data_IF_209479972496
#
_entry.id   IF_209479972496
#
_cell.length_a   1.000
_cell.length_b   1.000
_cell.length_c   1.000
_cell.angle_alpha   90.00
_cell.angle_beta   90.00
_cell.angle_gamma   90.00
#
_symmetry.space_group_name_H-M   'P 1'
#
loop_
_entity.id
_entity.type
_entity.pdbx_description
1 polymer ?
#
# COMPACT_ATOMS: atom_id res chain seq x y z
N UNK A 1 -41.48 6.39 -28.46
CA UNK A 1 -40.33 5.94 -28.29
C UNK A 1 -39.50 6.01 -29.62
N UNK A 2 -38.83 6.69 -29.80
CA UNK A 2 -37.79 7.42 -31.28
C UNK A 2 -36.76 6.84 -30.64
N UNK A 3 -36.21 6.21 -31.82
CA UNK A 3 -34.65 5.79 -31.90
C UNK A 3 -33.71 6.94 -31.58
N UNK A 4 -33.58 6.28 -30.14
CA UNK A 4 -32.02 7.56 -29.92
C UNK A 4 -30.84 6.87 -30.69
N UNK A 5 -29.97 7.61 -31.36
CA UNK A 5 -28.72 8.02 -31.84
C UNK A 5 -27.78 7.42 -30.85
N UNK A 6 -27.00 6.28 -31.15
CA UNK A 6 -26.02 5.87 -30.08
C UNK A 6 -24.66 7.20 -30.15
N UNK A 7 -25.33 7.91 -31.06
CA UNK A 7 -23.74 8.81 -31.58
C UNK A 7 -22.73 9.11 -31.04
N UNK A 8 -22.75 9.51 -29.70
CA UNK A 8 -21.92 10.39 -28.77
C UNK A 8 -21.70 10.13 -27.27
N UNK A 9 -22.90 9.63 -26.87
CA UNK A 9 -23.24 9.04 -25.50
C UNK A 9 -22.53 7.85 -24.97
N UNK A 10 -21.51 8.32 -24.17
CA UNK A 10 -20.60 6.99 -23.39
C UNK A 10 -21.51 5.93 -23.41
N UNK A 11 -22.36 6.32 -22.12
CA UNK A 11 -23.56 5.69 -21.19
C UNK A 11 -24.66 4.16 -22.46
N UNK A 12 -24.92 5.17 -23.89
CA UNK A 12 -25.34 4.47 -24.42
C UNK A 12 -24.32 3.40 -25.61
N UNK A 13 -23.23 4.23 -25.84
CA UNK A 13 -22.55 2.86 -26.46
C UNK A 13 -21.92 1.82 -25.84
N UNK A 14 -21.53 2.17 -24.44
CA UNK A 14 -21.42 1.03 -23.50
C UNK A 14 -22.84 -0.03 -23.42
N UNK A 15 -24.31 0.74 -23.78
CA UNK A 15 -25.29 -0.42 -23.83
C UNK A 15 -25.15 -1.18 -25.18
N UNK A 16 -24.94 -0.20 -25.75
CA UNK A 16 -24.85 -0.84 -27.56
C UNK A 16 -23.88 -2.31 -27.89
N UNK A 17 -22.85 -1.72 -26.69
CA UNK A 17 -21.36 -2.71 -26.91
C UNK A 17 -21.65 -3.93 -26.02
N UNK A 18 -22.53 -4.11 -24.84
CA UNK A 18 -22.85 -5.11 -24.30
C UNK A 18 -24.24 -5.49 -25.01
N UNK A 19 -25.06 -5.17 -25.66
CA UNK A 19 -26.31 -5.98 -26.03
C UNK A 19 -26.28 -6.32 -27.48
N UNK A 20 -25.40 -5.92 -28.52
CA UNK A 20 -25.25 -5.50 -29.65
C UNK A 20 -24.70 -7.72 -30.01
N UNK A 21 -25.64 -7.82 -30.49
CA UNK A 21 -25.53 -9.39 -30.96
C UNK A 21 -25.10 -9.43 -32.30
N UNK A 22 -24.60 -10.86 -32.63
CA UNK A 22 -24.54 -11.01 -34.46
C UNK A 22 -25.77 -10.62 -35.16
N UNK A 23 -25.17 -10.20 -36.84
CA UNK A 23 -26.39 -9.51 -37.42
C UNK A 23 -27.29 -10.88 -37.48
N UNK A 24 -28.82 -10.31 -38.15
CA UNK A 24 -30.04 -11.60 -38.49
C UNK A 24 -29.20 -12.40 -39.64
N UNK A 25 -27.93 -12.01 -40.39
CA UNK A 25 -27.70 -12.47 -41.93
C UNK A 25 -26.19 -12.86 -41.42
N UNK A 26 -25.52 -12.99 -40.20
CA UNK A 26 -24.54 -13.94 -39.75
C UNK A 26 -22.83 -13.32 -39.84
N UNK A 27 -23.26 -11.56 -39.92
CA UNK A 27 -22.17 -10.44 -39.70
C UNK A 27 -21.32 -10.85 -38.51
N UNK A 28 -20.40 -11.20 -38.11
CA UNK A 28 -19.75 -11.07 -36.87
C UNK A 28 -19.92 -9.43 -36.41
N UNK A 29 -20.65 -9.20 -35.15
CA UNK A 29 -20.95 -7.89 -35.04
C UNK A 29 -20.01 -7.90 -33.52
N UNK A 30 -19.56 -6.74 -33.40
CA UNK A 30 -18.35 -5.92 -32.27
C UNK A 30 -18.66 -6.20 -30.84
N UNK A 31 -20.11 -6.64 -30.62
CA UNK A 31 -20.95 -6.11 -29.04
C UNK A 31 -20.92 -7.60 -28.15
N UNK A 32 -20.92 -8.33 -27.13
CA UNK A 32 -20.80 -8.83 -26.38
C UNK A 32 -22.22 -9.79 -26.01
N UNK A 33 -23.31 -9.61 -27.00
CA UNK A 33 -24.26 -10.31 -27.45
C UNK A 33 -25.01 -10.84 -25.73
N UNK A 34 -24.90 -9.60 -24.54
CA UNK A 34 -25.38 -9.91 -22.91
C UNK A 34 -27.25 -9.66 -23.42
N UNK A 35 -27.70 -10.96 -22.78
CA UNK A 35 -29.10 -11.07 -23.18
C UNK A 35 -29.56 -9.69 -22.08
N UNK A 36 -30.96 -8.62 -22.58
CA UNK A 36 -31.34 -7.70 -21.61
C UNK A 36 -31.93 -7.91 -20.09
N UNK A 37 -31.84 -9.34 -19.78
CA UNK A 37 -32.62 -9.69 -18.56
C UNK A 37 -31.42 -9.35 -17.47
N UNK A 38 -29.81 -9.60 -17.92
CA UNK A 38 -29.17 -9.03 -16.88
C UNK A 38 -28.79 -7.64 -17.36
N UNK A 39 -29.39 -6.65 -17.99
CA UNK A 39 -29.16 -5.18 -17.85
C UNK A 39 -29.92 -4.36 -17.12
N UNK A 40 -29.62 -3.95 -16.39
CA UNK A 40 -30.33 -2.76 -15.61
C UNK A 40 -30.82 -1.37 -16.67
N UNK A 41 -30.99 -1.55 -17.40
CA UNK A 41 -31.70 -0.07 -18.74
C UNK A 41 -31.69 1.26 -17.59
N UNK A 42 -32.25 0.93 -16.53
CA UNK A 42 -32.65 1.98 -15.98
C UNK A 42 -31.46 2.63 -15.48
N UNK A 43 -30.59 2.50 -15.04
CA UNK A 43 -29.04 2.91 -14.33
C UNK A 43 -28.12 3.45 -15.91
N UNK A 44 -28.24 2.69 -17.10
CA UNK A 44 -27.89 3.42 -18.35
C UNK A 44 -28.60 4.57 -18.69
N UNK A 45 -29.83 4.42 -18.88
CA UNK A 45 -30.62 6.39 -18.92
C UNK A 45 -30.07 6.56 -17.96
N UNK A 46 -29.86 6.80 -16.27
CA UNK A 46 -29.22 7.66 -15.21
C UNK A 46 -28.13 8.09 -15.70
N UNK A 47 -26.83 7.45 -15.85
CA UNK A 47 -25.66 7.42 -16.49
C UNK A 47 -25.70 8.37 -18.09
N UNK A 48 -26.62 8.12 -18.70
CA UNK A 48 -26.53 8.83 -20.12
C UNK A 48 -27.25 10.21 -19.88
N UNK A 49 -28.11 10.39 -19.13
CA UNK A 49 -28.42 12.03 -18.71
C UNK A 49 -27.60 12.55 -17.86
N UNK A 50 -26.83 11.77 -17.52
CA UNK A 50 -25.77 12.32 -16.53
C UNK A 50 -24.63 12.50 -17.34
N UNK A 51 -24.09 12.11 -18.34
CA UNK A 51 -23.03 12.17 -19.53
C UNK A 51 -24.18 13.55 -19.78
N UNK A 52 -24.85 13.42 -20.52
CA UNK A 52 -25.33 14.86 -21.53
C UNK A 52 -25.67 15.88 -20.81
N UNK A 53 -26.08 15.84 -19.52
CA UNK A 53 -26.15 17.44 -18.81
C UNK A 53 -24.61 17.68 -18.56
N UNK A 54 -23.21 16.98 -18.40
CA UNK A 54 -22.06 17.33 -18.34
C UNK A 54 -21.54 17.61 -19.48
N UNK A 55 -22.18 17.53 -20.47
CA UNK A 55 -21.20 17.44 -22.02
C UNK A 55 -20.21 16.46 -22.34
N UNK A 56 -20.22 15.24 -21.25
CA UNK A 56 -19.58 14.07 -21.58
C UNK A 56 -20.02 13.26 -22.78
N UNK A 57 -18.97 13.16 -23.80
CA UNK A 57 -18.79 12.97 -25.59
C UNK A 57 -17.95 11.51 -25.36
N UNK A 58 -17.99 10.74 -26.01
CA UNK A 58 -17.04 9.64 -26.50
C UNK A 58 -17.14 9.80 -28.19
N UNK A 59 -15.89 10.58 -28.08
CA UNK A 59 -15.48 10.66 -29.81
C UNK A 59 -14.08 10.25 -30.13
N UNK A 60 -13.55 9.61 -28.93
CA UNK A 60 -12.23 8.76 -29.73
C UNK A 60 -12.51 7.35 -30.29
N UNK A 61 -11.39 7.14 -30.78
CA UNK A 61 -11.18 5.82 -31.56
C UNK A 61 -10.99 4.55 -30.48
N UNK A 62 -12.06 3.37 -30.87
CA UNK A 62 -11.77 1.61 -29.83
C UNK A 62 -10.87 1.17 -30.84
N UNK A 63 -9.70 0.71 -30.05
CA UNK A 63 -8.80 -0.43 -30.48
C UNK A 63 -9.56 -1.51 -31.25
N UNK A 64 -8.88 -2.02 -32.65
CA UNK A 64 -9.71 -3.23 -33.25
C UNK A 64 -9.57 -4.33 -32.34
N UNK A 65 -8.19 -4.28 -32.03
CA UNK A 65 -7.72 -5.52 -31.73
C UNK A 65 -7.30 -5.77 -29.50
N UNK A 66 -8.31 -4.68 -29.13
CA UNK A 66 -8.60 -4.76 -28.24
C UNK A 66 -9.76 -5.99 -27.62
N UNK A 67 -9.25 -5.97 -25.85
CA UNK A 67 -10.32 -7.22 -25.60
C UNK A 67 -11.66 -6.45 -25.24
N UNK A 68 -12.81 -7.03 -25.17
CA UNK A 68 -13.96 -6.44 -24.65
C UNK A 68 -14.04 -6.13 -22.93
N UNK A 69 -12.84 -6.86 -22.26
CA UNK A 69 -12.83 -5.78 -21.00
C UNK A 69 -12.23 -4.34 -21.16
N UNK A 70 -10.80 -4.59 -21.79
CA UNK A 70 -10.27 -3.55 -21.91
C UNK A 70 -10.99 -2.07 -23.09
N UNK A 71 -12.13 -2.76 -24.07
CA UNK A 71 -12.89 -1.19 -24.40
C UNK A 71 -13.94 -1.06 -23.33
N UNK A 72 -14.56 -1.99 -22.62
CA UNK A 72 -15.46 -1.47 -21.55
C UNK A 72 -14.73 -0.64 -20.60
N UNK A 73 -13.48 -1.06 -20.41
CA UNK A 73 -12.82 -0.01 -19.35
C UNK A 73 -12.59 1.46 -19.98
N UNK A 74 -12.31 1.43 -21.28
CA UNK A 74 -11.46 2.33 -22.04
C UNK A 74 -12.74 3.08 -22.24
N UNK A 75 -13.94 2.90 -22.48
CA UNK A 75 -15.33 3.71 -22.58
C UNK A 75 -15.35 4.69 -21.14
N UNK A 76 -15.97 3.76 -20.74
CA UNK A 76 -16.31 3.71 -19.29
C UNK A 76 -15.26 5.02 -18.38
N UNK A 77 -14.06 4.53 -17.99
CA UNK A 77 -12.99 5.67 -17.58
C UNK A 77 -12.72 6.34 -18.03
N UNK A 78 -12.96 6.83 -19.66
CA UNK A 78 -13.22 7.87 -20.52
C UNK A 78 -14.41 8.97 -20.15
N UNK A 79 -15.28 8.43 -19.53
CA UNK A 79 -16.06 9.21 -19.42
C UNK A 79 -17.13 9.15 -17.91
N UNK A 80 -15.93 8.99 -16.94
CA UNK A 80 -16.32 8.56 -15.65
C UNK A 80 -17.13 7.98 -15.45
N UNK A 81 -17.46 6.79 -15.72
CA UNK A 81 -18.39 6.10 -15.59
C UNK A 81 -17.81 4.73 -15.23
N UNK A 82 -18.37 3.83 -14.07
CA UNK A 82 -18.43 2.85 -13.55
C UNK A 82 -19.89 1.44 -14.20
N UNK A 83 -19.07 0.56 -14.87
CA UNK A 83 -19.77 -0.86 -14.45
C UNK A 83 -19.69 -1.38 -13.32
N UNK A 84 -21.25 -1.72 -12.95
CA UNK A 84 -21.10 -2.96 -11.51
C UNK A 84 -21.79 -4.07 -12.22
N UNK A 85 -21.36 -4.96 -11.44
CA UNK A 85 -22.77 -6.24 -11.18
C UNK A 85 -23.07 -6.56 -9.95
N UNK A 86 -24.20 -6.01 -9.62
CA UNK A 86 -25.21 -6.32 -8.69
C UNK A 86 -26.23 -7.06 -8.92
N UNK A 87 -26.89 -7.94 -7.85
CA UNK A 87 -28.24 -8.74 -8.17
C UNK A 87 -28.58 -9.64 -9.34
N UNK A 88 -27.17 -9.80 -9.87
CA UNK A 88 -27.69 -10.30 -11.21
C UNK A 88 -27.32 -9.73 -12.60
N UNK A 89 -27.38 -8.37 -12.34
CA UNK A 89 -27.43 -7.44 -13.50
C UNK A 89 -26.21 -6.73 -13.57
N UNK A 90 -25.55 -6.17 -14.75
CA UNK A 90 -24.91 -5.52 -15.23
C UNK A 90 -25.66 -3.69 -15.15
N UNK A 91 -25.04 -3.06 -14.19
CA UNK A 91 -25.41 -1.66 -14.03
C UNK A 91 -24.29 -0.44 -14.73
N UNK A 92 -25.02 0.53 -14.82
CA UNK A 92 -23.94 1.74 -15.39
C UNK A 92 -24.34 2.89 -14.22
N UNK A 93 -23.02 3.47 -13.21
CA UNK A 93 -23.25 4.41 -12.78
C UNK A 93 -22.30 5.49 -12.75
N UNK A 94 -22.68 6.82 -13.05
CA UNK A 94 -21.94 7.99 -13.04
C UNK A 94 -20.84 8.00 -11.98
N UNK A 95 -19.75 8.09 -11.50
CA UNK A 95 -19.02 8.22 -10.90
C UNK A 95 -19.58 10.03 -10.72
N UNK A 96 -20.01 10.54 -9.65
CA UNK A 96 -20.88 12.09 -8.85
C UNK A 96 -20.42 12.38 -7.63
N UNK A 97 -21.03 13.57 -7.48
CA UNK A 97 -21.20 13.89 -6.13
C UNK A 97 -22.63 13.64 -5.48
N UNK A 98 -22.17 13.14 -3.99
CA UNK A 98 -23.16 12.14 -3.34
C UNK A 98 -23.49 13.36 -1.97
N UNK A 99 -24.55 13.63 -2.15
CA UNK A 99 -24.92 14.73 -0.80
C UNK A 99 -25.45 13.90 0.21
N UNK A 100 -26.07 12.90 0.09
CA UNK A 100 -27.01 11.66 1.28
C UNK A 100 -25.92 10.55 1.24
N UNK A 101 -26.24 10.07 2.34
CA UNK A 101 -25.55 8.63 3.07
C UNK A 101 -26.29 7.57 2.83
N UNK A 102 -25.86 6.45 2.22
CA UNK A 102 -27.29 5.42 1.64
C UNK A 102 -27.08 4.54 3.52
N UNK A 103 -26.39 4.40 3.73
CA UNK A 103 -25.78 3.86 5.32
C UNK A 103 -25.49 4.47 6.28
N UNK A 104 -25.69 4.36 7.44
CA UNK A 104 -24.31 5.22 8.77
C UNK A 104 -24.32 3.66 9.49
N UNK A 105 -22.91 3.74 9.75
CA UNK A 105 -22.00 2.85 10.45
C UNK A 105 -21.48 3.38 11.74
N UNK A 106 -21.90 2.42 12.81
CA UNK A 106 -21.14 2.30 14.02
C UNK A 106 -20.91 1.29 14.77
N UNK A 107 -20.38 1.38 16.36
CA UNK A 107 -19.90 0.48 16.88
C UNK A 107 -21.48 -1.07 17.18
N UNK A 108 -22.61 -0.46 16.73
CA UNK A 108 -23.79 -1.30 17.01
C UNK A 108 -24.08 -2.52 15.67
N UNK A 109 -23.73 -1.81 14.19
CA UNK A 109 -23.96 -2.26 12.95
C UNK A 109 -22.63 -2.93 12.26
N UNK A 110 -21.70 -2.65 13.12
CA UNK A 110 -20.60 -3.08 12.68
C UNK A 110 -20.00 -4.30 13.55
N UNK A 111 -19.79 -5.44 12.15
CA UNK A 111 -19.49 -7.11 13.13
C UNK A 111 -18.22 -7.29 13.30
N UNK A 112 -18.31 -6.88 15.27
CA UNK A 112 -17.26 -6.51 16.05
C UNK A 112 -15.88 -7.16 15.84
N UNK A 113 -15.29 -8.34 14.77
CA UNK A 113 -14.11 -8.49 14.26
C UNK A 113 -13.57 -8.46 13.05
N UNK A 114 -14.12 -7.75 13.08
CA UNK A 114 -13.26 -6.46 11.51
C UNK A 114 -13.70 -5.03 11.21
N UNK A 115 -12.69 -4.54 11.71
CA UNK A 115 -13.04 -2.63 11.66
C UNK A 115 -11.30 -2.25 11.45
N UNK A 116 -11.34 -2.84 10.40
CA UNK A 116 -9.75 -2.29 9.69
C UNK A 116 -9.87 -0.66 9.12
N UNK A 117 -8.56 0.12 9.50
CA UNK A 117 -8.64 1.28 8.45
C UNK A 117 -7.07 1.42 8.41
N UNK A 118 -7.04 1.81 7.13
CA UNK A 118 -5.76 1.88 6.52
C UNK A 118 -5.67 3.36 5.97
N UNK A 119 -4.41 3.38 7.03
CA UNK A 119 -4.40 5.35 6.58
C UNK A 119 -3.78 5.30 5.17
N UNK A 120 -3.65 6.70 4.82
CA UNK A 120 -2.82 7.18 3.87
C UNK A 120 -1.68 6.43 3.49
N UNK A 121 -1.34 5.65 2.15
CA UNK A 121 0.39 5.25 2.34
C UNK A 121 1.13 6.04 1.34
N UNK A 122 2.23 6.56 1.30
CA UNK A 122 3.03 7.24 0.66
C UNK A 122 2.99 5.83 -1.23
N UNK A 123 2.34 4.76 -1.11
CA UNK A 123 2.78 4.21 -2.82
C UNK A 123 1.63 4.51 -3.44
N UNK A 124 0.36 5.32 -2.97
CA UNK A 124 -0.83 5.26 -3.57
C UNK A 124 -1.14 7.20 -3.74
N UNK A 125 0.03 8.10 -3.00
CA UNK A 125 -0.24 9.15 -3.21
C UNK A 125 0.35 9.88 -4.60
N UNK A 126 -0.36 10.46 -5.10
CA UNK A 126 0.29 11.60 -6.34
C UNK A 126 0.09 12.51 -5.89
N UNK A 127 0.89 13.92 -6.23
CA UNK A 127 0.62 15.32 -6.69
C UNK A 127 0.99 16.18 -7.89
N UNK A 128 0.73 14.92 -9.08
CA UNK A 128 1.09 15.78 -10.19
C UNK A 128 -0.09 14.23 -11.58
N UNK A 129 -0.95 15.25 -11.44
CA UNK A 129 -1.94 13.84 -12.97
C UNK A 129 -1.36 14.43 -14.10
N UNK A 130 -1.25 13.46 -15.17
CA UNK A 130 -1.29 13.81 -16.48
C UNK A 130 -2.25 13.24 -17.13
N UNK A 131 -2.79 14.20 -17.65
CA UNK A 131 -4.44 13.47 -18.64
C UNK A 131 -3.75 13.58 -19.82
N UNK A 132 -4.14 11.74 -20.64
CA UNK A 132 -4.00 11.58 -21.87
C UNK A 132 -5.36 11.66 -22.52
N UNK A 133 -5.13 12.11 -24.02
CA UNK A 133 -6.51 12.69 -24.78
C UNK A 133 -6.08 12.95 -25.85
N UNK A 134 -6.97 12.78 -27.05
CA UNK A 134 -7.07 13.42 -28.16
C UNK A 134 -7.30 14.75 -28.79
N UNK A 135 -5.97 15.16 -29.24
CA UNK A 135 -6.20 17.06 -29.55
C UNK A 135 -6.71 16.74 -30.82
N UNK A 136 -8.11 17.62 -30.69
CA UNK A 136 -8.85 17.73 -32.50
C UNK A 136 -8.09 18.86 -33.15
N UNK A 137 -7.03 19.96 -32.34
CA UNK A 137 -5.98 21.14 -32.90
C UNK A 137 -5.32 20.18 -33.71
N UNK A 138 -4.52 19.18 -33.02
CA UNK A 138 -3.04 18.27 -33.88
C UNK A 138 -3.95 17.19 -34.61
N UNK A 139 -5.07 17.36 -35.07
CA UNK A 139 -5.73 16.36 -35.84
C UNK A 139 -5.71 15.07 -35.45
N UNK A 140 -5.93 15.53 -34.24
CA UNK A 140 -6.53 13.82 -33.30
C UNK A 140 -5.27 12.88 -33.01
N UNK A 141 -4.26 13.20 -32.99
CA UNK A 141 -2.84 12.83 -32.34
C UNK A 141 -3.24 13.30 -30.70
N UNK A 142 -2.84 12.36 -29.88
CA UNK A 142 -2.44 12.40 -28.33
C UNK A 142 -1.55 13.39 -27.85
N UNK A 143 -1.96 14.02 -27.08
CA UNK A 143 -1.72 14.78 -26.24
C UNK A 143 -2.04 15.17 -24.60
N UNK A 144 -1.42 15.94 -23.95
CA UNK A 144 -1.16 15.59 -22.82
C UNK A 144 -1.15 17.10 -21.80
N UNK A 145 -2.55 16.96 -20.88
CA UNK A 145 -3.26 18.05 -20.02
C UNK A 145 -2.60 17.45 -18.64
N UNK A 146 -1.68 18.27 -17.94
CA UNK A 146 -1.03 18.15 -16.87
C UNK A 146 -1.74 19.57 -15.39
N UNK A 147 -1.98 18.77 -14.41
CA UNK A 147 -2.39 19.26 -13.12
C UNK A 147 -1.60 18.74 -12.03
N UNK A 148 -0.90 19.88 -11.43
CA UNK A 148 -0.64 21.24 -11.00
C UNK A 148 -0.14 21.48 -12.39
N UNK A 149 -0.26 23.06 -12.97
CA UNK A 149 0.44 23.54 -14.50
C UNK A 149 1.54 23.96 -13.98
N UNK A 150 2.56 24.10 -13.28
CA UNK A 150 3.73 24.31 -12.58
C UNK A 150 4.17 23.47 -11.40
N UNK A 151 4.79 22.73 -11.72
CA UNK A 151 5.01 21.85 -10.33
C UNK A 151 6.61 22.55 -9.98
N UNK A 152 7.09 23.54 -10.41
CA UNK A 152 8.30 24.30 -9.57
C UNK A 152 7.44 25.44 -8.79
N UNK A 153 6.54 25.67 -8.55
CA UNK A 153 5.56 27.00 -7.91
C UNK A 153 4.44 26.57 -6.73
N UNK A 154 3.86 25.20 -7.53
CA UNK A 154 2.99 24.81 -6.70
C UNK A 154 3.28 24.15 -4.94
N UNK A 155 2.10 24.92 -4.26
CA UNK A 155 2.21 24.95 -2.81
C UNK A 155 2.22 23.69 -2.24
N UNK A 156 1.51 22.23 -2.79
CA UNK A 156 1.62 20.92 -2.44
C UNK A 156 3.05 20.61 -2.64
N UNK A 157 3.31 20.53 -3.74
CA UNK A 157 4.58 19.58 -4.42
C UNK A 157 5.87 20.44 -3.73
N UNK A 158 5.94 21.93 -3.06
CA UNK A 158 7.41 22.20 -2.34
C UNK A 158 6.46 22.50 -1.04
N UNK A 159 5.50 21.98 -0.61
CA UNK A 159 5.39 21.50 1.07
C UNK A 159 5.82 19.91 1.13
N UNK A 160 5.29 18.86 0.14
CA UNK A 160 6.00 17.64 -0.31
C UNK A 160 7.68 17.60 -0.45
N UNK A 161 8.21 18.66 -1.28
CA UNK A 161 9.38 18.58 -1.50
C UNK A 161 9.80 17.26 -2.78
N UNK A 162 8.66 16.82 -2.98
CA UNK A 162 9.49 15.86 -4.52
C UNK A 162 7.95 16.07 -5.34
N UNK A 163 8.12 15.11 -6.59
CA UNK A 163 7.23 15.36 -7.70
C UNK A 163 6.94 13.44 -7.20
N UNK A 164 5.20 13.23 -7.73
CA UNK A 164 4.98 11.83 -7.60
C UNK A 164 3.68 11.98 -8.67
N UNK A 165 3.87 11.40 -9.96
CA UNK A 165 2.77 11.83 -10.58
C UNK A 165 2.34 10.09 -11.25
N UNK A 166 1.08 10.29 -11.93
CA UNK A 166 -0.15 9.73 -11.80
C UNK A 166 -0.52 10.02 -13.33
N UNK A 167 -0.63 8.82 -14.07
CA UNK A 167 -1.56 9.30 -15.84
C UNK A 167 -3.15 8.89 -15.76
N UNK A 168 -3.81 9.21 -16.49
CA UNK A 168 -4.78 9.53 -16.64
C UNK A 168 -5.43 9.25 -18.19
N UNK A 169 -5.87 7.86 -18.60
CA UNK A 169 -6.20 7.84 -20.02
C UNK A 169 -7.23 7.85 -20.53
N UNK A 170 -7.71 8.89 -21.08
CA UNK A 170 -9.26 9.19 -21.62
C UNK A 170 -8.82 9.37 -23.40
N UNK A 171 -8.92 8.20 -23.60
CA UNK A 171 -8.81 7.48 -24.96
C UNK A 171 -9.69 7.80 -25.52
N UNK A 172 -10.69 8.07 -25.12
CA UNK A 172 -12.41 7.82 -25.79
C UNK A 172 -12.92 9.84 -26.04
N UNK A 173 -11.95 10.58 -24.99
CA UNK A 173 -12.18 12.29 -25.00
C UNK A 173 -11.31 12.49 -26.31
N UNK A 174 -11.59 13.38 -26.95
CA UNK A 174 -11.44 14.71 -27.93
C UNK A 174 -11.74 15.91 -27.71
N UNK A 175 -10.71 16.62 -27.85
CA UNK A 175 -10.92 17.97 -26.98
C UNK A 175 -9.89 18.92 -27.70
N UNK A 176 -9.90 20.29 -28.06
CA UNK A 176 -9.19 21.11 -28.76
C UNK A 176 -8.35 21.28 -27.52
N UNK A 177 -6.87 21.83 -27.87
CA UNK A 177 -6.15 22.67 -26.73
C UNK A 177 -6.40 23.60 -26.42
N UNK A 178 -7.04 24.63 -26.74
CA UNK A 178 -7.58 26.13 -27.06
C UNK A 178 -8.82 25.99 -25.83
N UNK A 179 -9.29 24.97 -25.64
CA UNK A 179 -10.30 24.68 -24.58
C UNK A 179 -10.24 24.00 -23.25
N UNK A 180 -8.89 23.32 -23.44
CA UNK A 180 -8.62 21.93 -23.19
C UNK A 180 -9.43 22.57 -20.85
N UNK A 181 -8.69 23.72 -20.93
CA UNK A 181 -9.35 24.30 -19.41
C UNK A 181 -10.57 25.46 -19.93
N UNK A 182 -11.64 24.77 -20.12
CA UNK A 182 -12.97 25.64 -20.45
C UNK A 182 -13.61 24.96 -18.61
N UNK A 183 -14.36 25.84 -18.26
CA UNK A 183 -15.07 24.93 -17.04
C UNK A 183 -16.02 23.96 -17.54
N UNK A 184 -15.82 23.00 -16.95
CA UNK A 184 -16.79 22.27 -16.97
C UNK A 184 -16.37 21.31 -17.99
N UNK A 185 -15.19 21.48 -18.78
CA UNK A 185 -14.74 21.04 -19.82
C UNK A 185 -14.49 19.26 -19.98
N UNK A 186 -14.61 18.28 -20.45
CA UNK A 186 -14.25 16.89 -19.96
C UNK A 186 -13.49 16.28 -19.20
N UNK A 187 -11.45 16.69 -19.96
CA UNK A 187 -10.49 16.03 -19.50
C UNK A 187 -10.56 16.99 -18.27
N UNK A 188 -10.60 18.28 -18.12
CA UNK A 188 -10.48 19.08 -16.85
C UNK A 188 -10.95 18.12 -15.33
N UNK A 189 -12.50 18.46 -16.24
CA UNK A 189 -13.57 17.23 -14.82
C UNK A 189 -13.10 16.46 -14.49
N UNK A 190 -12.34 15.41 -15.25
CA UNK A 190 -11.73 13.98 -14.79
C UNK A 190 -10.27 14.05 -13.97
N UNK A 191 -9.51 14.91 -14.81
CA UNK A 191 -8.06 15.26 -14.06
C UNK A 191 -8.06 15.69 -13.21
N UNK A 192 -9.16 16.58 -12.76
CA UNK A 192 -9.07 17.43 -11.42
C UNK A 192 -9.44 16.42 -10.28
N UNK A 193 -10.52 15.51 -10.69
CA UNK A 193 -11.33 14.85 -9.78
C UNK A 193 -10.51 13.88 -9.86
N UNK A 194 -9.23 13.19 -10.51
CA UNK A 194 -8.39 12.33 -9.96
C UNK A 194 -7.58 12.74 -9.41
N UNK A 195 -6.91 14.22 -9.47
CA UNK A 195 -5.93 14.80 -8.41
C UNK A 195 -6.75 14.99 -7.29
N UNK A 196 -7.86 15.82 -6.98
CA UNK A 196 -8.18 15.83 -5.89
C UNK A 196 -8.48 14.40 -4.78
N UNK A 197 -8.97 13.01 -5.42
CA UNK A 197 -8.68 11.99 -4.80
C UNK A 197 -7.34 11.89 -4.24
N UNK A 198 -6.32 12.10 -4.64
CA UNK A 198 -4.98 11.88 -4.01
C UNK A 198 -5.23 12.49 -2.54
N UNK A 199 -6.15 13.66 -2.02
CA UNK A 199 -5.67 13.55 -1.00
C UNK A 199 -7.29 13.05 0.19
N UNK A 200 -7.60 12.18 0.23
CA UNK A 200 -9.06 11.19 -0.02
C UNK A 200 -8.40 10.11 -0.10
N UNK A 201 -7.45 9.49 0.72
CA UNK A 201 -7.16 7.71 0.72
C UNK A 201 -7.00 7.14 1.43
N UNK A 202 -7.52 7.51 2.53
CA UNK A 202 -7.97 6.74 3.93
C UNK A 202 -8.98 5.62 3.88
N UNK A 203 -8.87 3.91 3.76
CA UNK A 203 -9.23 3.34 3.52
C UNK A 203 -10.00 2.66 4.87
N UNK A 204 -11.75 2.15 4.83
CA UNK A 204 -12.02 1.26 6.07
C UNK A 204 -12.36 0.29 5.30
N UNK A 205 -12.06 -0.93 6.02
CA UNK A 205 -12.98 -2.10 5.67
C UNK A 205 -13.49 -3.24 6.62
N UNK A 206 -14.66 -3.51 6.84
CA UNK A 206 -15.61 -3.82 7.81
C UNK A 206 -16.67 -4.80 7.21
N UNK A 207 -17.51 -5.92 8.19
CA UNK A 207 -18.15 -6.64 8.07
C UNK A 207 -19.51 -5.89 8.68
N UNK A 208 -20.84 -5.96 7.84
CA UNK A 208 -22.07 -6.01 8.33
C UNK A 208 -22.82 -7.15 7.57
N UNK A 209 -24.25 -6.85 8.45
CA UNK A 209 -25.48 -7.37 8.12
C UNK A 209 -25.64 -6.95 6.81
N UNK A 210 -25.94 -7.92 5.78
CA UNK A 210 -26.49 -7.62 4.62
C UNK A 210 -28.01 -7.57 4.39
N UNK A 211 -28.89 -7.92 5.21
CA UNK A 211 -30.27 -8.00 5.73
C UNK A 211 -30.36 -6.41 6.21
N UNK A 212 -29.60 -5.71 6.87
CA UNK A 212 -29.80 -4.39 7.39
C UNK A 212 -29.46 -3.47 6.74
N UNK A 213 -28.51 -3.06 6.04
CA UNK A 213 -28.07 -2.12 5.16
C UNK A 213 -28.26 -2.80 3.78
N UNK A 214 -28.67 -2.08 2.59
CA UNK A 214 -28.64 -2.73 1.00
C UNK A 214 -27.59 -1.18 0.63
N UNK A 215 -26.25 -1.83 0.77
CA UNK A 215 -25.18 -0.86 0.29
C UNK A 215 -24.24 -1.58 -0.96
N UNK A 216 -24.51 -0.51 -1.88
CA UNK A 216 -24.18 -0.72 -3.38
C UNK A 216 -22.60 -0.30 -4.00
N UNK A 217 -21.59 -0.49 -4.83
CA UNK A 217 -20.87 -0.30 -5.28
C UNK A 217 -21.17 1.72 -5.79
N UNK A 218 -19.94 2.38 -5.75
CA UNK A 218 -20.20 3.93 -5.52
C UNK A 218 -20.71 4.71 -4.48
N UNK A 219 -21.59 3.86 -3.74
CA UNK A 219 -22.36 4.42 -2.78
C UNK A 219 -21.78 5.06 -1.92
N UNK A 220 -22.11 6.05 -1.02
CA UNK A 220 -21.28 6.92 0.37
C UNK A 220 -22.05 6.87 1.43
N UNK A 221 -21.26 6.10 2.24
CA UNK A 221 -22.18 5.82 3.14
C UNK A 221 -21.22 6.58 4.71
N UNK A 222 -21.56 6.53 5.72
CA UNK A 222 -21.16 7.05 7.18
C UNK A 222 -20.98 6.14 8.29
N UNK A 223 -19.48 6.80 8.72
CA UNK A 223 -19.16 5.79 9.74
C UNK A 223 -18.77 6.86 10.79
N UNK A 224 -19.24 6.15 12.21
CA UNK A 224 -18.57 7.30 13.16
C UNK A 224 -18.32 6.03 13.96
N UNK A 225 -16.78 6.90 14.51
CA UNK A 225 -16.22 6.16 15.40
C UNK A 225 -15.17 7.47 16.51
N UNK A 226 -15.80 6.54 17.43
CA UNK A 226 -15.75 7.47 18.91
C UNK A 226 -14.03 7.19 19.12
N UNK A 227 -13.31 6.56 18.79
CA UNK A 227 -12.07 6.40 19.13
C UNK A 227 -10.86 7.15 18.71
N UNK A 228 -11.40 6.97 16.94
CA UNK A 228 -10.86 8.26 15.89
C UNK A 228 -11.66 9.53 15.81
N UNK A 229 -12.71 9.81 17.06
CA UNK A 229 -12.79 10.52 16.58
C UNK A 229 -13.95 11.53 15.39
N UNK A 230 -14.03 10.31 15.14
CA UNK A 230 -15.30 10.42 14.01
C UNK A 230 -16.75 10.71 13.56
N UNK A 231 -17.33 11.39 13.25
CA UNK A 231 -18.50 11.39 12.60
C UNK A 231 -19.22 11.61 12.05
N UNK A 232 -20.15 10.90 11.64
CA UNK A 232 -20.95 10.43 10.20
C UNK A 232 -19.70 11.15 9.25
N UNK A 233 -18.52 10.43 9.40
CA UNK A 233 -17.73 10.59 8.42
C UNK A 233 -17.96 9.83 7.27
N UNK A 234 -17.70 10.65 5.88
CA UNK A 234 -18.37 10.17 4.50
C UNK A 234 -17.20 9.29 4.00
N UNK A 235 -17.27 7.67 3.26
CA UNK A 235 -16.43 6.96 2.57
C UNK A 235 -17.15 6.81 2.16
N UNK A 236 -16.88 6.41 0.09
CA UNK A 236 -16.94 5.66 -0.83
C UNK A 236 -16.70 4.49 -0.99
N UNK A 237 -18.12 3.89 -1.42
CA UNK A 237 -17.98 2.22 -1.38
C UNK A 237 -17.46 1.86 -2.62
N UNK A 238 -15.85 1.58 -2.45
CA UNK A 238 -14.75 0.57 -3.49
C UNK A 238 -15.12 -1.05 -4.09
N UNK A 239 -15.34 -1.50 -2.88
CA UNK A 239 -15.57 -3.40 -3.16
C UNK A 239 -16.50 -3.35 -2.17
N UNK A 240 -17.01 -4.74 -2.76
CA UNK A 240 -18.26 -5.14 -1.70
C UNK A 240 -17.54 -6.75 -2.03
N UNK A 241 -17.99 -7.51 -0.59
CA UNK A 241 -17.56 -8.58 -0.75
C UNK A 241 -18.64 -9.11 -0.34
N UNK A 242 -18.84 -10.25 -0.65
CA UNK A 242 -20.74 -11.77 -0.54
C UNK A 242 -19.94 -13.09 0.26
N UNK A 243 -20.24 -13.16 1.78
CA UNK A 243 -19.88 -14.69 1.94
C UNK A 243 -20.86 -15.58 1.95
N UNK A 244 -20.84 -16.88 0.88
CA UNK A 244 -21.57 -17.59 0.70
C UNK A 244 -21.72 -18.75 1.42
N UNK A 245 -21.10 -18.99 2.61
CA UNK A 245 -20.90 -19.87 3.28
C UNK A 245 -21.85 -20.07 4.10
N UNK A 246 -22.19 -21.38 4.66
CA UNK A 246 -23.51 -22.16 5.41
C UNK A 246 -23.56 -21.23 6.80
N UNK A 247 -22.11 -20.78 7.25
CA UNK A 247 -22.18 -20.51 8.79
C UNK A 247 -21.94 -18.55 8.92
N UNK A 248 -21.30 -17.49 7.78
CA UNK A 248 -21.66 -16.75 7.57
C UNK A 248 -22.37 -15.96 7.05
N UNK A 249 -23.36 -16.54 6.49
CA UNK A 249 -24.76 -16.09 5.32
C UNK A 249 -25.16 -14.90 6.19
N UNK A 250 -25.44 -14.53 5.02
CA UNK A 250 -25.63 -12.80 4.67
C UNK A 250 -24.38 -11.88 5.40
N UNK A 251 -23.28 -12.33 5.51
CA UNK A 251 -22.36 -11.19 6.08
C UNK A 251 -21.84 -10.64 4.78
N UNK A 252 -21.47 -9.17 4.57
CA UNK A 252 -20.86 -8.64 3.59
C UNK A 252 -19.68 -7.85 4.46
N UNK A 253 -18.96 -7.92 3.44
CA UNK A 253 -17.70 -7.80 4.05
C UNK A 253 -17.47 -6.01 2.77
N UNK A 254 -17.57 -4.88 3.51
CA UNK A 254 -17.69 -3.48 2.61
C UNK A 254 -15.42 -2.98 2.66
N UNK A 255 -15.49 -2.65 1.47
CA UNK A 255 -13.68 -1.65 1.78
C UNK A 255 -14.18 -0.37 0.95
N UNK A 256 -14.44 0.64 1.77
CA UNK A 256 -14.50 2.34 1.50
C UNK A 256 -13.74 3.55 1.11
N UNK A 257 -13.29 4.33 0.43
CA UNK A 257 -12.14 4.79 0.51
C UNK A 257 -13.01 6.64 1.35
N UNK A 258 -11.83 7.58 1.87
CA UNK A 258 -12.52 8.19 2.25
C UNK A 258 -13.08 9.25 1.02
N UNK A 259 -13.88 10.19 1.87
CA UNK A 259 -15.04 10.66 0.39
C UNK A 259 -15.11 12.34 1.37
N UNK A 260 -14.78 13.23 0.54
CA UNK A 260 -15.38 14.52 0.57
C UNK A 260 -16.04 15.10 -0.55
N UNK A 261 -17.00 16.52 -0.70
CA UNK A 261 -17.75 16.72 -1.99
C UNK A 261 -16.73 17.80 -2.98
N UNK A 262 -15.37 18.10 -2.03
CA UNK A 262 -14.61 18.70 -2.63
C UNK A 262 -13.88 18.40 -3.80
N UNK A 263 -13.62 17.11 -3.56
CA UNK A 263 -13.44 16.17 -4.79
C UNK A 263 -14.14 16.35 -6.11
N UNK A 264 -15.33 16.74 -6.32
CA UNK A 264 -16.00 16.88 -7.33
C UNK A 264 -15.97 18.89 -7.59
N UNK A 265 -16.03 19.41 -6.72
CA UNK A 265 -16.49 21.19 -6.79
C UNK A 265 -15.38 21.62 -6.51
N UNK A 266 -13.87 21.11 -6.50
CA UNK A 266 -12.59 21.85 -6.62
C UNK A 266 -12.10 21.51 -8.43
N UNK A 267 -12.25 22.58 -8.74
CA UNK A 267 -11.20 22.44 -10.62
C UNK A 267 -10.02 23.79 -10.34
N UNK A 268 -8.96 23.45 -10.95
CA UNK A 268 -7.83 23.94 -11.14
C UNK A 268 -7.76 24.00 -12.72
N UNK A 269 -7.05 25.18 -13.24
CA UNK A 269 -6.21 25.23 -14.34
C UNK A 269 -5.07 23.82 -14.28
N UNK A 270 -4.99 23.40 -15.58
CA UNK A 270 -3.58 22.52 -15.82
C UNK A 270 -2.78 23.46 -16.74
N UNK A 271 -1.60 22.52 -17.42
CA UNK A 271 -0.54 23.20 -17.77
C UNK A 271 -0.57 22.52 -19.10
N UNK A 272 0.12 22.63 -20.51
CA UNK A 272 1.13 21.12 -20.71
C UNK A 272 2.00 21.15 -20.33
N UNK A 273 2.63 19.84 -20.55
CA UNK A 273 3.21 19.12 -19.75
C UNK A 273 5.00 20.04 -19.40
N UNK A 274 5.08 20.58 -17.93
CA UNK A 274 5.71 20.81 -17.65
C UNK A 274 7.76 19.56 -17.94
N UNK A 275 8.53 20.14 -17.21
CA UNK A 275 10.15 19.54 -17.82
C UNK A 275 9.96 18.15 -16.27
N UNK A 276 10.11 17.16 -17.10
CA UNK A 276 10.20 15.59 -16.62
C UNK A 276 10.87 15.79 -15.50
N UNK A 277 9.95 14.50 -14.91
CA UNK A 277 10.03 14.57 -13.46
C UNK A 277 11.28 14.56 -12.51
N UNK A 278 11.44 15.21 -11.44
CA UNK A 278 12.51 14.70 -10.49
C UNK A 278 11.57 13.68 -10.00
N UNK A 279 12.36 12.39 -9.67
CA UNK A 279 11.77 11.18 -9.47
C UNK A 279 11.93 11.27 -7.51
N UNK A 280 11.00 10.83 -6.69
CA UNK A 280 10.71 10.82 -5.34
C UNK A 280 12.20 10.08 -5.06
N UNK A 281 13.19 10.88 -4.32
CA UNK A 281 14.25 9.99 -3.62
C UNK A 281 13.82 8.91 -2.87
N UNK A 282 13.92 7.81 -3.50
CA UNK A 282 14.38 6.41 -2.88
C UNK A 282 14.96 6.25 -1.88
N UNK A 283 13.95 5.68 -0.72
CA UNK A 283 14.58 5.60 0.43
C UNK A 283 15.80 4.04 0.66
N UNK A 284 17.14 4.76 0.70
CA UNK A 284 17.84 3.77 0.39
C UNK A 284 18.39 2.96 1.49
N UNK A 285 18.86 1.29 1.09
CA UNK A 285 19.26 0.67 2.05
C UNK A 285 20.45 0.93 3.21
N UNK A 286 20.19 0.79 4.53
CA UNK A 286 21.39 1.07 4.81
C UNK A 286 22.35 1.18 4.44
N UNK A 287 24.30 1.37 4.70
CA UNK A 287 25.06 1.03 3.84
C UNK A 287 25.73 0.15 4.64
N UNK A 288 25.16 -0.56 6.18
CA UNK A 288 25.62 -1.90 6.44
C UNK A 288 25.06 -1.98 7.48
N UNK A 289 25.07 -3.17 8.22
CA UNK A 289 24.38 -3.52 8.71
C UNK A 289 25.75 -4.36 10.01
N UNK A 290 26.01 -3.97 11.05
CA UNK A 290 26.93 -4.64 12.17
C UNK A 290 26.21 -5.62 13.08
N UNK A 291 26.81 -6.29 13.59
CA UNK A 291 26.64 -7.22 14.79
C UNK A 291 27.75 -7.57 15.55
N UNK A 292 28.11 -6.74 16.76
CA UNK A 292 29.00 -7.19 17.96
C UNK A 292 27.98 -7.88 19.11
N UNK A 293 28.56 -9.08 19.40
CA UNK A 293 28.74 -9.90 20.71
C UNK A 293 28.96 -9.23 21.93
N UNK A 294 28.20 -9.06 23.09
CA UNK A 294 28.34 -8.36 23.88
C UNK A 294 28.70 -9.35 25.49
N UNK A 295 27.74 -10.43 25.19
CA UNK A 295 27.95 -11.36 26.94
C UNK A 295 27.63 -12.90 26.04
N UNK A 296 27.52 -13.99 27.06
CA UNK A 296 27.65 -15.36 26.61
C UNK A 296 27.02 -15.79 27.97
N UNK A 297 26.41 -15.67 28.70
CA UNK A 297 26.00 -16.66 29.45
C UNK A 297 24.90 -17.56 28.81
N UNK A 298 23.86 -18.81 29.49
CA UNK A 298 23.30 -19.94 29.47
C UNK A 298 22.50 -19.01 27.73
N UNK A 299 22.12 -17.98 27.52
CA UNK A 299 22.01 -17.29 26.27
C UNK A 299 22.55 -16.26 25.50
N UNK A 300 23.06 -16.38 24.28
CA UNK A 300 24.14 -15.00 24.27
C UNK A 300 23.22 -13.90 23.73
N UNK A 301 23.50 -12.69 24.17
CA UNK A 301 23.06 -11.08 23.88
C UNK A 301 24.08 -10.21 22.99
N UNK A 302 23.71 -9.61 22.06
CA UNK A 302 24.81 -8.26 21.49
C UNK A 302 23.91 -7.54 20.68
N UNK A 303 24.36 -6.41 20.53
CA UNK A 303 24.56 -5.62 19.52
C UNK A 303 24.28 -5.31 18.05
N UNK A 304 22.83 -4.95 17.46
CA UNK A 304 22.66 -4.62 15.75
C UNK A 304 23.10 -3.38 16.08
N UNK A 305 24.21 -2.88 14.87
CA UNK A 305 23.99 -1.26 14.78
C UNK A 305 23.67 -1.41 12.84
N UNK A 306 23.35 -0.27 12.66
CA UNK A 306 22.92 0.35 11.42
C UNK A 306 24.05 1.38 11.29
N UNK A 307 24.66 1.33 10.04
CA UNK A 307 25.53 2.53 9.31
C UNK A 307 24.15 3.03 8.37
N UNK A 308 24.04 4.15 8.92
CA UNK A 308 22.84 5.03 8.13
C UNK A 308 23.23 5.59 6.68
N UNK A 309 22.60 5.16 5.49
CA UNK A 309 22.62 5.64 4.61
C UNK A 309 21.69 7.13 4.08
N UNK A 310 20.21 7.22 5.02
CA UNK A 310 19.30 7.77 5.29
C UNK A 310 18.99 8.57 6.43
N UNK A 311 19.26 9.24 6.42
CA UNK A 311 19.52 10.27 7.51
C UNK A 311 18.30 11.29 7.94
N UNK A 312 17.15 10.89 7.53
CA UNK A 312 16.03 11.84 7.78
C UNK A 312 15.60 11.73 9.12
N UNK A 313 15.04 13.31 9.80
CA UNK A 313 14.30 13.26 10.83
C UNK A 313 12.52 12.52 11.03
N UNK A 314 12.63 11.44 12.17
CA UNK A 314 11.64 10.73 12.15
C UNK A 314 11.80 9.55 11.35
N UNK A 315 13.04 9.15 10.53
CA UNK A 315 13.30 7.74 10.03
C UNK A 315 13.94 6.93 11.01
N UNK A 316 13.02 5.65 10.99
CA UNK A 316 12.75 4.44 11.76
C UNK A 316 13.41 3.21 10.87
N UNK A 317 13.81 2.27 12.33
CA UNK A 317 14.58 1.25 11.53
C UNK A 317 13.95 -0.13 12.45
N UNK A 318 13.62 -1.09 11.43
CA UNK A 318 13.24 -2.63 11.46
C UNK A 318 14.00 -3.34 11.77
N UNK A 319 14.31 -3.94 12.59
CA UNK A 319 15.00 -5.06 11.92
C UNK A 319 14.37 -6.62 12.53
N UNK A 320 15.64 -7.27 11.65
CA UNK A 320 14.75 -8.97 11.81
C UNK A 320 16.23 -9.76 12.05
N UNK A 321 15.77 -10.96 12.52
CA UNK A 321 16.70 -11.74 12.49
C UNK A 321 16.59 -13.58 11.56
N UNK A 322 17.13 -13.96 11.44
CA UNK A 322 17.31 -15.68 10.77
C UNK A 322 18.29 -16.39 11.61
N UNK A 323 17.67 -17.80 11.85
CA UNK A 323 18.75 -19.03 12.18
C UNK A 323 19.37 -19.54 10.60
N UNK A 324 20.85 -19.61 10.81
CA UNK A 324 20.96 -20.12 9.20
C UNK A 324 21.09 -21.67 9.60
N UNK A 325 19.30 -22.05 8.96
CA UNK A 325 19.49 -23.66 8.99
C UNK A 325 19.46 -23.70 7.79
N UNK A 326 19.48 -25.52 7.74
CA UNK A 326 18.94 -26.06 6.03
C UNK A 326 18.12 -27.15 6.50
N UNK A 327 16.78 -26.87 5.90
CA UNK A 327 16.32 -25.93 4.71
C UNK A 327 15.95 -24.26 5.77
N UNK A 328 16.39 -23.30 4.75
CA UNK A 328 16.53 -22.11 5.31
C UNK A 328 14.98 -21.18 6.10
N UNK A 329 15.65 -20.94 7.53
CA UNK A 329 14.78 -20.39 7.88
C UNK A 329 14.15 -18.88 7.80
N UNK A 330 12.56 -18.84 8.06
CA UNK A 330 12.32 -17.37 7.90
C UNK A 330 12.68 -15.98 8.76
N UNK A 331 13.03 -15.01 8.29
CA UNK A 331 12.89 -13.81 8.96
C UNK A 331 12.16 -14.06 9.98
N UNK A 332 12.25 -13.35 11.06
CA UNK A 332 11.86 -12.93 12.62
C UNK A 332 11.97 -11.77 12.63
N UNK A 333 10.67 -11.00 12.72
CA UNK A 333 10.53 -9.41 13.31
C UNK A 333 11.28 -9.28 15.12
N UNK A 334 12.50 -8.72 15.25
CA UNK A 334 12.78 -8.24 16.50
C UNK A 334 11.98 -7.63 17.28
N UNK A 335 11.05 -7.24 17.36
CA UNK A 335 10.04 -5.91 17.46
C UNK A 335 9.69 -4.36 16.27
N UNK A 336 9.11 -4.22 17.09
CA UNK A 336 8.45 -2.81 16.45
C UNK A 336 9.45 -1.78 15.86
N UNK A 337 9.20 -0.81 14.64
CA UNK A 337 10.21 -0.14 14.22
C UNK A 337 10.71 1.09 15.09
N UNK A 338 12.03 1.30 15.43
CA UNK A 338 12.73 2.08 16.33
C UNK A 338 13.33 3.33 15.49
N UNK A 339 13.13 4.78 15.84
CA UNK A 339 14.32 5.65 15.74
C UNK A 339 15.78 5.29 16.10
N UNK A 340 15.97 4.34 16.87
CA UNK A 340 17.62 4.23 17.24
C UNK A 340 18.36 3.43 16.20
N UNK A 341 19.50 4.09 15.76
CA UNK A 341 20.05 2.73 14.85
C UNK A 341 20.60 1.36 15.74
N UNK A 342 20.32 1.14 16.93
CA UNK A 342 21.05 -0.05 17.32
C UNK A 342 19.69 -0.77 18.05
N UNK A 343 19.70 -2.04 17.73
CA UNK A 343 18.99 -3.01 18.48
C UNK A 343 19.51 -3.76 19.28
N UNK A 344 18.99 -4.00 20.83
CA UNK A 344 19.81 -5.30 21.72
C UNK A 344 19.02 -6.46 21.35
N UNK A 345 20.00 -7.73 20.89
CA UNK A 345 19.25 -8.80 20.89
C UNK A 345 20.46 -9.61 21.91
N UNK A 346 18.70 -10.41 22.23
CA UNK A 346 19.05 -11.30 23.92
C UNK A 346 18.77 -12.79 22.99
N UNK A 347 18.85 -13.83 24.08
CA UNK A 347 18.62 -15.29 23.82
C UNK A 347 19.28 -15.95 22.69
N UNK A 348 20.54 -15.62 22.03
CA UNK A 348 20.97 -16.07 20.74
C UNK A 348 21.74 -17.56 21.42
N UNK A 349 21.16 -18.57 20.73
CA UNK A 349 22.05 -20.37 21.05
C UNK A 349 23.45 -20.10 21.02
N UNK A 350 23.82 -20.78 22.16
CA UNK A 350 25.82 -21.32 21.29
C UNK A 350 25.39 -22.32 20.30
N UNK A 351 26.48 -22.03 19.74
CA UNK A 351 26.90 -22.91 18.32
C UNK A 351 25.80 -22.82 17.23
N UNK A 352 25.17 -21.70 17.25
CA UNK A 352 24.26 -21.79 16.43
C UNK A 352 24.80 -20.33 15.49
N UNK A 353 24.21 -20.31 14.25
CA UNK A 353 24.73 -19.31 13.08
C UNK A 353 23.24 -18.60 13.02
N UNK A 354 23.72 -16.87 13.14
CA UNK A 354 22.64 -16.00 12.96
C UNK A 354 23.09 -15.17 12.08
N UNK A 355 22.12 -14.71 11.15
CA UNK A 355 22.20 -13.41 10.14
C UNK A 355 21.22 -12.63 10.77
N UNK A 356 21.57 -10.86 10.50
CA UNK A 356 20.46 -9.71 10.55
C UNK A 356 19.90 -9.33 9.47
N UNK A 357 19.00 -8.65 9.94
CA UNK A 357 18.84 -7.35 8.28
C UNK A 357 18.15 -6.06 9.12
N UNK A 358 18.10 -4.91 8.50
CA UNK A 358 17.61 -3.69 8.75
C UNK A 358 17.30 -2.92 8.12
N UNK A 359 16.34 -2.18 7.78
CA UNK A 359 15.84 -1.29 6.60
C UNK A 359 15.38 -0.21 7.33
N UNK A 360 15.64 1.14 6.58
CA UNK A 360 14.87 2.30 6.63
C UNK A 360 13.56 2.33 6.49
N UNK A 361 13.00 3.05 7.67
CA UNK A 361 11.43 2.94 6.85
C UNK A 361 11.36 4.89 7.60
N UNK A 362 11.06 5.39 6.54
CA UNK A 362 10.85 6.73 6.39
C UNK A 362 9.04 7.18 6.32
N UNK A 363 8.50 8.43 7.07
CA UNK A 363 6.83 8.23 6.95
C UNK A 363 6.75 8.72 6.35
N UNK A 364 7.41 9.50 5.44
CA UNK A 364 6.97 10.18 3.81
C UNK A 364 7.22 9.39 2.67
N UNK A 365 8.43 8.87 2.69
CA UNK A 365 9.10 8.13 1.49
C UNK A 365 9.18 6.33 1.91
N UNK A 366 8.13 6.29 2.58
CA UNK A 366 7.96 4.90 2.48
C UNK A 366 9.17 3.49 3.01
N UNK A 367 9.29 2.27 2.57
CA UNK A 367 10.12 2.17 3.40
C UNK A 367 11.23 1.63 2.37
N UNK A 368 12.78 1.67 2.23
CA UNK A 368 13.63 1.59 1.99
C UNK A 368 14.30 0.06 1.78
N UNK A 369 15.07 -0.78 0.96
CA UNK A 369 15.54 -2.14 0.75
C UNK A 369 16.30 -2.48 2.02
N UNK A 370 16.35 -3.93 2.16
CA UNK A 370 17.22 -4.63 3.36
C UNK A 370 18.27 -4.79 3.52
N UNK A 371 19.19 -4.56 4.14
CA UNK A 371 20.52 -4.62 4.20
C UNK A 371 20.76 -5.95 5.36
N UNK A 372 21.85 -6.89 4.82
CA UNK A 372 22.18 -7.98 5.48
C UNK A 372 23.33 -8.32 5.78
N UNK A 373 23.55 -8.81 6.79
CA UNK A 373 24.76 -8.68 8.37
C UNK A 373 25.86 -10.06 7.62
N UNK A 374 27.17 -9.83 7.66
CA UNK A 374 27.77 -11.09 7.35
C UNK A 374 26.90 -12.04 8.23
N UNK A 375 27.18 -13.07 7.92
CA UNK A 375 26.54 -14.27 8.86
C UNK A 375 27.67 -14.79 10.29
N UNK A 376 26.98 -14.90 11.42
CA UNK A 376 27.65 -15.03 12.59
C UNK A 376 27.51 -16.37 13.58
N UNK A 377 28.33 -16.92 13.54
CA UNK A 377 28.61 -17.91 14.65
C UNK A 377 28.56 -17.55 16.40
N UNK A 378 27.66 -17.98 17.07
CA UNK A 378 27.30 -17.47 18.94
C UNK A 378 28.77 -18.91 18.93
N UNK A 379 29.90 -18.54 19.11
CA UNK A 379 30.80 -19.38 19.46
C UNK A 379 30.80 -19.75 21.25
N UNK A 380 30.79 -21.47 21.36
CA UNK A 380 30.90 -21.87 22.27
C UNK A 380 32.12 -21.63 23.40
N UNK A 381 31.93 -21.12 24.54
CA UNK A 381 33.44 -20.99 25.30
C UNK A 381 33.31 -22.69 26.20
N UNK A 382 33.81 -23.12 25.71
CA UNK A 382 34.59 -24.53 26.30
C UNK A 382 35.77 -23.79 27.33
N UNK A 383 35.01 -24.26 28.69
CA UNK A 383 35.86 -24.05 30.00
C UNK A 383 36.65 -25.22 30.09
N UNK A 384 38.21 -24.90 30.29
CA UNK A 384 39.35 -26.20 30.44
C UNK A 384 38.44 -27.25 31.71
N UNK A 385 38.91 -28.69 31.47
CA UNK A 385 38.52 -29.05 32.57
C UNK A 385 39.21 -28.89 33.95
N UNK A 386 38.56 -28.65 34.79
CA UNK A 386 39.26 -28.63 36.85
C UNK A 386 40.25 -29.74 36.54
N UNK A 387 41.75 -29.49 36.41
CA UNK A 387 42.59 -30.03 36.63
C UNK A 387 43.26 -30.13 38.42
N UNK A 388 43.69 -30.91 38.78
CA UNK A 388 44.19 -31.34 40.21
C UNK A 388 45.74 -31.55 40.14
N UNK A 389 46.33 -31.00 41.20
CA UNK A 389 47.94 -30.78 41.38
C UNK A 389 48.65 -32.56 41.83
N UNK A 390 47.71 -33.30 42.53
CA UNK A 390 48.20 -34.67 42.96
C UNK A 390 47.21 -35.54 42.21
N UNK A 391 47.56 -36.81 42.16
CA UNK A 391 47.00 -38.09 41.74
C UNK A 391 45.42 -38.83 42.51
N UNK A 392 46.18 -37.50 43.80
CA UNK A 392 44.92 -37.92 44.90
C UNK A 392 44.46 -36.80 45.55
N UNK A 393 43.49 -35.86 44.75
CA UNK A 393 43.56 -34.84 45.65
C UNK A 393 42.80 -34.11 46.70
N UNK A 394 41.86 -35.66 47.16
CA UNK A 394 41.15 -35.74 48.18
C UNK A 394 41.80 -36.68 49.44
N UNK A 395 41.49 -35.56 50.68
CA UNK A 395 42.39 -36.29 51.99
C UNK A 395 41.06 -36.10 53.02
N UNK A 396 41.03 -37.48 53.24
CA UNK A 396 39.87 -37.84 54.56
C UNK A 396 40.44 -38.60 55.79
N UNK A 397 41.55 -37.91 55.96
CA UNK A 397 42.47 -38.32 57.44
C UNK A 397 42.12 -37.86 58.59
N UNK A 398 41.17 -36.55 58.66
CA UNK A 398 40.40 -35.71 59.13
C UNK A 398 38.91 -35.27 59.39
N UNK A 399 38.51 -35.17 60.35
CA UNK A 399 37.00 -35.31 60.40
C UNK A 399 36.43 -34.27 59.30
N UNK A 400 37.38 -33.33 58.73
CA UNK A 400 37.04 -32.29 57.36
C UNK A 400 37.85 -33.46 56.09
N UNK A 401 36.90 -33.69 54.85
CA UNK A 401 37.36 -33.67 53.59
C UNK A 401 37.84 -32.24 53.44
N UNK A 402 39.47 -32.42 53.17
CA UNK A 402 40.48 -31.58 52.41
C UNK A 402 40.97 -32.12 50.94
N UNK A 403 40.75 -30.95 49.98
CA UNK A 403 40.50 -31.44 48.85
C UNK A 403 41.30 -30.41 48.06
N UNK A 404 41.96 -30.02 47.10
CA UNK A 404 43.16 -29.18 46.19
C UNK A 404 42.75 -29.09 45.19
N UNK A 405 42.57 -28.00 44.38
CA UNK A 405 42.69 -28.18 42.99
C UNK A 405 43.60 -26.73 42.10
N UNK A 406 43.91 -26.94 41.48
CA UNK A 406 44.59 -25.96 40.39
C UNK A 406 43.45 -24.75 40.39
N UNK A 407 43.74 -23.64 40.65
CA UNK A 407 43.37 -22.52 40.64
C UNK A 407 43.46 -22.08 39.41
N UNK A 408 44.37 -22.60 38.46
CA UNK A 408 44.75 -22.41 36.77
C UNK A 408 45.18 -20.67 36.47
N UNK A 409 45.51 -19.69 37.77
CA UNK A 409 45.79 -18.26 37.65
C UNK A 409 46.95 -18.23 37.51
N UNK A 410 47.48 -19.13 36.41
CA UNK A 410 48.96 -19.02 35.47
C UNK A 410 48.71 -19.31 34.03
N UNK A 411 47.47 -19.85 33.88
CA UNK A 411 47.33 -20.05 32.30
C UNK A 411 46.46 -19.17 31.45
N UNK A 412 47.10 -18.70 30.12
CA UNK A 412 46.35 -17.17 29.63
C UNK A 412 45.59 -18.50 28.52
N UNK A 413 44.26 -18.20 28.94
CA UNK A 413 43.41 -18.67 27.57
C UNK A 413 43.13 -18.15 26.79
N UNK A 414 42.79 -18.37 25.77
CA UNK A 414 42.74 -17.48 24.29
C UNK A 414 41.11 -17.43 24.00
N UNK A 415 40.21 -15.95 24.21
CA UNK A 415 39.06 -15.95 24.61
C UNK A 415 39.30 -15.72 22.76
N UNK A 416 38.15 -15.88 22.37
CA UNK A 416 37.94 -15.63 20.44
C UNK A 416 37.91 -14.29 20.19
N UNK A 417 38.91 -14.29 19.59
CA UNK A 417 39.09 -12.45 19.04
C UNK A 417 38.10 -11.59 18.70
N UNK A 418 36.77 -11.26 19.55
CA UNK A 418 36.32 -9.92 19.01
C UNK A 418 36.93 -8.63 19.97
N UNK A 419 37.64 -8.29 19.25
CA UNK A 419 38.04 -6.43 19.74
C UNK A 419 37.59 -6.32 21.15
N UNK A 420 38.15 -6.97 21.69
CA UNK A 420 38.45 -5.76 22.97
C UNK A 420 39.88 -6.33 23.88
N UNK A 421 40.20 -4.76 24.25
CA UNK A 421 41.36 -4.47 24.81
C UNK A 421 41.38 -5.38 26.46
N UNK A 422 42.44 -6.34 26.47
CA UNK A 422 43.03 -7.18 27.75
C UNK A 422 42.84 -6.05 29.08
N UNK A 423 41.89 -6.37 29.32
CA UNK A 423 42.09 -5.74 31.02
C UNK A 423 43.05 -6.80 32.24
N UNK A 424 44.24 -6.44 32.39
CA UNK A 424 45.22 -6.81 32.91
C UNK A 424 43.70 -6.65 34.53
N UNK A 425 43.64 -8.26 34.87
CA UNK A 425 43.18 -8.46 36.51
C UNK A 425 44.39 -8.58 37.29
N UNK A 426 44.88 -6.71 38.10
CA UNK A 426 45.92 -7.34 38.67
C UNK A 426 44.79 -7.77 40.22
N UNK A 427 45.68 -8.73 40.66
CA UNK A 427 45.51 -9.61 42.04
C UNK A 427 44.85 -8.50 42.96
N UNK A 428 43.76 -9.09 43.99
CA UNK A 428 43.12 -8.30 45.08
C UNK A 428 42.51 -9.88 45.67
N UNK A 429 43.09 -10.90 46.47
CA UNK A 429 42.61 -10.98 47.69
C UNK A 429 43.80 -11.70 48.70
N UNK A 430 43.71 -10.45 49.51
CA UNK A 430 44.34 -10.92 50.89
C UNK A 430 43.28 -11.09 51.87
N UNK A 431 42.85 -12.39 51.89
CA UNK A 431 42.56 -13.01 53.34
C UNK A 431 42.63 -14.34 53.90
#
# INVERSE_FOLDING_TARGET
MTLVECGRNPALQLLDFLTESDAPDGTPMYGMGIPDEYIDFSSFVSAANWCDANNIYSDGSVDTGATFADTLTDLADSAGLVLTFEKGQIKCKAEQMETMRTAYFDETNIISSGFDVTEQSSSNYFNVVNVNYQNTDLNYEEDTWSIPPDTTTDDVIQADGFIQEESLDLRMCATSGEDINVTGGHVKVLGNRMYNKAQWQKQVTFDYDGDEHDVELMDVIAVTDKYREWTDKPFRVSEISRVTDEENFNRVTVTATEYDDSIYTNQKDGGGGGNNPINPPEVTAPDNVLFELEDFRDLGSGVITVVPSWNRNGTRQEFQMREITTPASSWTPLGDPILGLTWNVATLQSGTSYEFRARHIDPQYGDGDWRESEPFVVDEIILPPVTFPDENPWNFDSPDCVFTWDDMTGEEYTIPANNYTVLSVTSLLTT
#
